data_IF_284580408028
#
_entry.id   IF_284580408028
#
_cell.length_a   1.000
_cell.length_b   1.000
_cell.length_c   1.000
_cell.angle_alpha   90.00
_cell.angle_beta   90.00
_cell.angle_gamma   90.00
#
_symmetry.space_group_name_H-M   'P 1'
#
loop_
_entity.id
_entity.type
_entity.pdbx_description
1 polymer ?
#
# COMPACT_ATOMS: atom_id res chain seq x y z
N UNK A 1 19.69 -7.29 -14.57
CA UNK A 1 18.49 -8.19 -14.15
C UNK A 1 18.03 -7.56 -13.29
N UNK A 2 17.46 -6.93 -12.60
CA UNK A 2 16.50 -6.79 -11.57
C UNK A 2 17.57 -6.18 -10.30
N UNK A 3 18.56 -6.82 -9.53
CA UNK A 3 20.20 -6.78 -8.99
C UNK A 3 20.52 -5.79 -9.74
N UNK A 4 20.91 -6.13 -10.83
CA UNK A 4 22.16 -5.06 -11.52
C UNK A 4 21.36 -3.76 -11.72
N UNK A 5 20.32 -3.54 -12.18
CA UNK A 5 19.55 -2.31 -12.55
C UNK A 5 19.04 -1.34 -11.38
N UNK A 6 19.04 -2.26 -9.99
CA UNK A 6 18.83 -1.40 -8.95
C UNK A 6 17.39 -1.00 -8.76
N UNK A 7 16.37 -2.13 -8.71
CA UNK A 7 14.69 -1.88 -9.10
C UNK A 7 14.71 -2.94 -7.88
N UNK A 8 15.46 -3.66 -6.99
CA UNK A 8 14.99 -4.36 -5.88
C UNK A 8 13.80 -3.54 -4.77
N UNK A 9 14.11 -2.39 -4.83
CA UNK A 9 13.85 -1.56 -3.83
C UNK A 9 11.91 -1.11 -4.28
N UNK A 10 11.85 -1.48 -5.19
CA UNK A 10 10.54 -1.41 -5.59
C UNK A 10 9.36 -3.07 -5.43
N UNK A 11 10.23 -3.94 -5.21
CA UNK A 11 9.14 -4.99 -5.14
C UNK A 11 8.97 -5.15 -3.56
N UNK A 12 8.24 -4.75 -3.51
CA UNK A 12 6.92 -4.61 -1.80
C UNK A 12 6.15 -5.56 -1.83
N UNK A 13 5.91 -5.65 -0.36
CA UNK A 13 5.02 -6.93 0.30
C UNK A 13 3.52 -5.63 0.83
N UNK A 14 2.51 -5.94 0.49
CA UNK A 14 1.47 -5.36 0.28
C UNK A 14 1.10 -5.20 2.03
N UNK A 15 0.89 -3.46 2.43
CA UNK A 15 0.62 -3.03 3.44
C UNK A 15 -0.67 -3.82 4.03
N UNK A 16 -1.67 -4.44 3.32
CA UNK A 16 -3.16 -4.80 3.39
C UNK A 16 -2.94 -5.94 4.78
N UNK A 17 -3.66 -5.50 5.86
CA UNK A 17 -3.97 -6.28 7.05
C UNK A 17 -4.39 -7.79 6.54
N UNK A 18 -3.27 -8.62 6.66
CA UNK A 18 -3.76 -10.23 6.16
C UNK A 18 -3.54 -10.51 4.63
N UNK A 19 -2.70 -9.53 3.56
CA UNK A 19 -2.31 -9.53 2.35
C UNK A 19 -1.03 -10.10 2.40
N UNK A 20 -0.78 -11.48 1.62
CA UNK A 20 0.53 -12.23 1.56
C UNK A 20 1.00 -11.80 0.24
N UNK A 21 0.60 -10.45 -0.66
CA UNK A 21 0.84 -10.72 -1.99
C UNK A 21 2.29 -9.52 -2.23
N UNK A 22 2.91 -9.96 -2.71
CA UNK A 22 3.80 -8.75 -2.91
C UNK A 22 3.45 -8.39 -4.84
N UNK A 23 3.57 -7.27 -4.41
CA UNK A 23 3.95 -5.84 -5.75
C UNK A 23 5.37 -5.43 -6.52
N UNK A 24 5.14 -4.85 -7.67
CA UNK A 24 6.26 -3.95 -8.31
C UNK A 24 5.47 -2.30 -7.85
N UNK A 25 6.54 -1.55 -7.57
CA UNK A 25 6.23 -0.56 -7.31
C UNK A 25 6.09 0.60 -8.24
N UNK A 26 5.65 0.76 -9.63
CA UNK A 26 5.74 1.36 -10.65
C UNK A 26 5.79 2.86 -10.17
N UNK A 27 5.21 3.51 -9.05
CA UNK A 27 5.01 5.22 -8.50
C UNK A 27 6.46 5.42 -8.82
N UNK A 28 6.31 6.51 -9.42
CA UNK A 28 7.64 7.60 -9.67
C UNK A 28 8.61 7.55 -8.62
N UNK A 29 7.87 8.24 -7.42
CA UNK A 29 8.84 8.08 -5.94
C UNK A 29 8.77 7.16 -5.04
N UNK A 30 8.29 6.10 -5.49
CA UNK A 30 8.47 4.68 -4.97
C UNK A 30 7.40 4.74 -3.74
N UNK A 31 6.28 5.12 -3.74
CA UNK A 31 5.52 5.19 -2.57
C UNK A 31 4.03 4.26 -2.50
N UNK A 32 4.05 3.25 -3.47
CA UNK A 32 2.97 2.49 -3.40
C UNK A 32 3.68 1.78 -2.19
N UNK A 33 2.15 1.84 -1.47
CA UNK A 33 2.45 0.62 -0.78
C UNK A 33 1.43 -0.71 -0.31
N UNK A 34 0.42 -0.41 -1.77
CA UNK A 34 -0.72 -1.73 -1.68
C UNK A 34 -0.17 -2.14 -2.98
N UNK A 35 -0.61 -3.71 -3.40
CA UNK A 35 -0.09 -4.60 -4.93
C UNK A 35 -1.66 -3.51 -5.37
N UNK A 36 -3.03 -3.26 -4.94
CA UNK A 36 -3.90 -2.99 -5.51
C UNK A 36 -4.68 -1.86 -4.47
N UNK A 37 -5.01 -0.51 -5.49
CA UNK A 37 -5.59 0.61 -4.64
C UNK A 37 -7.19 0.40 -4.50
N UNK A 38 -7.63 0.23 -5.14
CA UNK A 38 -9.19 -0.55 -5.44
C UNK A 38 -9.58 -1.34 -4.42
N UNK A 39 -8.71 -2.47 -3.75
CA UNK A 39 -8.77 -3.37 -3.04
C UNK A 39 -7.75 -3.56 -1.33
N UNK A 40 -6.81 -3.54 -1.25
CA UNK A 40 -5.87 -3.21 -0.38
C UNK A 40 -5.86 -1.75 0.64
N UNK A 41 -5.78 -1.10 -0.69
CA UNK A 41 -6.10 0.63 -0.87
C UNK A 41 -7.34 1.11 0.34
N UNK A 42 -8.14 0.92 -0.71
CA UNK A 42 -9.80 1.09 -0.45
C UNK A 42 -10.12 1.38 0.95
N UNK A 43 -9.71 -0.48 1.29
CA UNK A 43 -10.23 -0.88 3.23
C UNK A 43 -9.20 -0.23 3.70
N UNK A 44 -8.00 0.33 3.47
CA UNK A 44 -7.28 1.02 4.34
C UNK A 44 -7.79 2.52 4.83
N UNK A 45 -7.83 3.09 3.46
CA UNK A 45 -8.55 4.31 3.63
C UNK A 45 -10.23 4.28 4.46
N UNK A 46 -10.71 3.51 3.93
CA UNK A 46 -12.32 3.56 4.47
C UNK A 46 -12.01 3.49 6.18
N UNK A 47 -10.79 2.30 6.60
CA UNK A 47 -11.03 2.28 8.34
C UNK A 47 -10.26 3.54 8.66
N UNK A 48 -9.46 4.44 8.24
CA UNK A 48 -8.61 5.72 8.76
C UNK A 48 -9.91 6.48 8.30
N UNK A 49 -10.76 6.74 7.27
CA UNK A 49 -12.15 7.72 7.39
C UNK A 49 -13.20 7.29 8.28
N UNK A 50 -13.02 6.15 9.02
CA UNK A 50 -14.00 5.55 10.01
C UNK A 50 -13.31 6.02 11.33
N UNK A 51 -12.06 5.62 11.27
CA UNK A 51 -11.27 6.34 12.97
C UNK A 51 -11.54 8.04 13.26
N UNK A 52 -11.30 8.35 12.23
CA UNK A 52 -11.24 10.13 12.16
C UNK A 52 -12.98 10.56 12.10
N UNK A 53 -13.66 9.81 12.14
CA UNK A 53 -15.13 10.39 12.19
C UNK A 53 -15.56 10.09 13.69
N UNK A 54 -14.84 8.88 14.06
CA UNK A 54 -15.41 8.99 15.24
C UNK A 54 -14.55 9.38 16.23
N UNK A 55 -13.04 9.99 16.40
CA UNK A 55 -12.57 10.81 16.99
C UNK A 55 -12.67 12.33 16.98
N UNK A 56 -14.13 12.63 15.88
CA UNK A 56 -14.44 13.65 16.01
C UNK A 56 -15.65 13.82 16.28
N UNK A 57 -16.11 12.76 17.10
CA UNK A 57 -17.50 13.17 17.89
C UNK A 57 -17.07 12.96 19.05
N UNK A 58 -16.20 12.61 19.86
CA UNK A 58 -15.66 13.10 21.36
C UNK A 58 -15.05 14.05 21.44
#
# INVERSE_FOLDING_TARGET
>A
LAQADGSWPRLKTCRGRGCPCAFYDASRNNSRVWHDVHTCGNVANLRASRTRRRASVT
#
